data_IF_201341277426
#
_entry.id   IF_201341277426
#
_cell.length_a   1.000
_cell.length_b   1.000
_cell.length_c   1.000
_cell.angle_alpha   90.00
_cell.angle_beta   90.00
_cell.angle_gamma   90.00
#
_symmetry.space_group_name_H-M   'P 1'
#
loop_
_entity.id
_entity.type
_entity.pdbx_description
1 polymer ?
#
# COMPACT_ATOMS: atom_id res chain seq x y z
N UNK A 1 3.53 -3.15 13.62
CA UNK A 1 2.35 -2.17 12.62
C UNK A 1 3.21 -0.94 11.57
N UNK A 2 4.31 -0.26 12.48
CA UNK A 2 4.30 0.30 11.32
C UNK A 2 5.03 0.29 10.06
N UNK A 3 5.58 -0.99 9.98
CA UNK A 3 6.51 -1.40 8.56
C UNK A 3 5.94 -1.65 7.06
N UNK A 4 4.85 -2.27 7.06
CA UNK A 4 4.52 -2.82 5.75
C UNK A 4 3.17 -1.45 5.76
N UNK A 5 2.66 -0.69 6.64
CA UNK A 5 1.73 0.38 6.07
C UNK A 5 2.74 1.52 5.53
N UNK A 6 3.55 1.28 6.16
CA UNK A 6 4.56 2.84 5.45
C UNK A 6 5.00 2.60 3.87
N UNK A 7 4.89 0.84 3.51
CA UNK A 7 5.64 0.46 2.45
C UNK A 7 4.77 0.59 1.19
N UNK A 8 3.19 -0.01 1.53
CA UNK A 8 1.90 0.23 0.89
C UNK A 8 1.15 1.81 1.33
N UNK A 9 1.49 2.37 1.91
CA UNK A 9 0.22 3.51 1.99
C UNK A 9 1.60 5.11 1.88
N UNK A 10 2.76 5.13 1.66
CA UNK A 10 3.98 5.49 0.55
C UNK A 10 3.72 5.52 -0.81
N UNK A 11 4.00 4.55 -0.83
CA UNK A 11 3.54 4.59 -2.64
C UNK A 11 1.76 4.47 -3.03
N UNK A 12 1.01 4.21 -2.40
CA UNK A 12 -0.25 4.42 -2.81
C UNK A 12 -0.76 5.67 -3.46
N UNK A 13 -0.32 6.43 -2.33
CA UNK A 13 -0.21 8.15 -2.10
C UNK A 13 0.90 9.07 -3.68
N UNK A 14 2.39 8.13 -3.72
CA UNK A 14 2.93 8.77 -4.71
C UNK A 14 2.13 8.47 -5.94
N UNK A 15 1.51 7.58 -5.83
CA UNK A 15 0.43 7.12 -7.64
C UNK A 15 -0.77 8.22 -7.43
N UNK A 16 -1.03 8.74 -6.63
CA UNK A 16 -2.24 10.00 -6.68
C UNK A 16 -1.56 11.48 -6.70
N UNK A 17 -0.39 11.25 -6.84
CA UNK A 17 0.27 12.94 -7.04
C UNK A 17 1.11 12.35 -7.99
N UNK A 18 0.86 13.28 -9.14
CA UNK A 18 1.55 13.33 -10.26
C UNK A 18 2.42 14.94 -9.81
N UNK A 19 3.50 14.89 -9.13
CA UNK A 19 4.52 16.08 -9.44
C UNK A 19 4.41 17.21 -7.88
N UNK A 20 5.04 16.55 -6.75
CA UNK A 20 5.20 17.68 -5.91
C UNK A 20 6.28 16.66 -5.02
N UNK A 21 7.76 17.97 -4.85
CA UNK A 21 8.69 17.01 -4.17
C UNK A 21 8.77 17.23 -3.08
N UNK A 22 7.52 17.86 -2.00
CA UNK A 22 7.98 17.98 -0.38
C UNK A 22 7.86 17.12 0.64
N UNK A 23 8.98 16.77 1.07
CA UNK A 23 9.18 16.38 2.57
C UNK A 23 8.57 16.23 3.36
N UNK A 24 7.04 15.72 3.47
CA UNK A 24 6.56 16.35 4.71
C UNK A 24 6.38 14.95 5.51
N UNK A 25 6.98 15.02 6.58
CA UNK A 25 6.79 13.71 7.53
C UNK A 25 5.11 13.37 7.76
N UNK A 26 5.22 12.05 7.40
CA UNK A 26 3.57 11.58 7.68
C UNK A 26 3.79 11.00 9.58
N UNK A 27 2.36 11.60 9.57
CA UNK A 27 1.97 11.06 11.16
C UNK A 27 0.86 10.03 11.02
N UNK A 28 1.26 9.17 12.05
CA UNK A 28 0.46 7.88 12.25
C UNK A 28 -0.36 8.26 13.35
N UNK A 29 -1.71 7.68 13.51
CA UNK A 29 -2.20 7.67 15.07
C UNK A 29 -2.91 6.32 14.71
N UNK A 30 -3.08 5.88 16.09
CA UNK A 30 -3.67 4.50 16.09
C UNK A 30 -3.99 3.80 17.52
N UNK A 31 -4.54 3.04 18.10
CA UNK A 31 -4.97 2.81 19.48
C UNK A 31 -4.69 0.74 18.91
N UNK A 32 -3.90 0.48 18.00
CA UNK A 32 -3.61 -1.12 18.13
C UNK A 32 -3.07 -1.87 19.11
N UNK A 33 -3.40 -2.89 19.95
CA UNK A 33 -4.06 -3.36 18.68
C UNK A 33 -5.59 -3.44 19.37
N UNK A 34 -6.48 -2.65 20.05
CA UNK A 34 -7.31 -2.35 20.68
C UNK A 34 -8.20 -1.58 19.40
N UNK A 35 -7.59 -1.14 18.73
CA UNK A 35 -8.14 -0.58 17.29
C UNK A 35 -7.39 -1.18 16.23
N UNK A 36 -8.23 -1.78 14.48
CA UNK A 36 -7.11 -2.21 13.38
C UNK A 36 -6.92 -1.25 12.34
N UNK A 37 -7.97 -0.13 12.95
CA UNK A 37 -7.45 1.10 11.92
C UNK A 37 -6.09 1.88 12.45
N UNK A 38 -5.88 2.54 11.21
CA UNK A 38 -4.28 2.99 11.49
C UNK A 38 -4.55 4.52 10.57
N UNK A 39 -4.83 5.72 10.63
CA UNK A 39 -5.10 6.69 10.00
C UNK A 39 -3.58 7.18 9.87
N UNK A 40 -3.53 7.98 8.82
CA UNK A 40 -1.67 9.01 8.23
C UNK A 40 -2.45 10.03 7.66
N UNK A 41 -1.34 10.81 8.17
CA UNK A 41 -1.51 11.97 7.59
C UNK A 41 -0.56 12.79 7.45
N UNK A 42 -0.44 13.27 5.90
CA UNK A 42 0.73 14.44 5.64
C UNK A 42 0.18 16.04 4.72
N UNK A 43 1.13 16.62 4.65
CA UNK A 43 1.01 18.09 4.27
C UNK A 43 1.47 18.25 2.90
N UNK A 44 0.63 18.07 2.21
CA UNK A 44 2.22 18.51 0.59
C UNK A 44 1.33 19.92 -0.38
N UNK A 45 2.21 20.51 -0.06
CA UNK A 45 1.86 21.97 -1.04
C UNK A 45 0.66 22.68 -0.53
N UNK A 46 0.45 22.76 1.18
CA UNK A 46 -0.46 23.59 2.07
C UNK A 46 -1.73 22.20 2.22
N UNK A 47 -1.68 21.25 1.44
CA UNK A 47 -2.87 20.49 1.05
C UNK A 47 -2.80 19.35 1.89
N UNK A 48 -4.13 19.05 2.98
CA UNK A 48 -3.76 18.26 4.24
C UNK A 48 -4.53 16.95 3.66
N UNK A 49 -3.65 15.53 3.39
CA UNK A 49 -3.85 14.26 2.77
C UNK A 49 -4.29 13.54 3.98
N UNK A 50 -5.46 12.71 3.86
CA UNK A 50 -5.61 11.48 4.83
C UNK A 50 -5.75 10.21 4.40
N UNK A 51 -5.03 9.30 4.87
CA UNK A 51 -5.45 7.97 4.33
C UNK A 51 -5.78 6.98 5.71
N UNK A 52 -7.09 5.63 5.53
CA UNK A 52 -7.10 5.03 6.80
C UNK A 52 -6.25 3.77 5.76
N UNK A 53 -6.24 2.84 7.12
CA UNK A 53 -5.87 1.33 6.69
C UNK A 53 -6.83 0.86 7.35
N UNK A 54 -6.86 -0.56 7.34
CA UNK A 54 -7.29 -1.41 8.29
C UNK A 54 -6.44 -2.83 8.39
N UNK A 55 -6.11 -2.69 9.18
CA UNK A 55 -5.86 -3.95 9.34
C UNK A 55 -6.31 -5.53 9.52
N UNK A 56 -6.17 -6.48 8.42
CA UNK A 56 -6.60 -7.63 8.98
C UNK A 56 -6.10 -8.77 8.69
N UNK A 57 -4.52 -9.21 8.81
CA UNK A 57 -3.85 -10.17 9.12
C UNK A 57 -2.75 -9.53 9.50
N UNK A 58 -1.70 -9.88 10.79
CA UNK A 58 -0.56 -8.94 10.75
C UNK A 58 0.81 -10.35 10.21
N UNK A 59 0.31 -11.30 9.56
CA UNK A 59 1.20 -12.10 9.08
C UNK A 59 2.40 -13.08 10.38
N UNK A 60 3.42 -12.95 9.49
CA UNK A 60 4.30 -13.39 10.41
C UNK A 60 5.76 -13.27 10.06
N UNK A 61 7.00 -13.00 10.39
CA UNK A 61 8.24 -12.57 10.20
C UNK A 61 9.25 -13.67 9.43
N UNK A 62 9.14 -14.34 8.49
CA UNK A 62 10.22 -15.23 8.02
C UNK A 62 11.50 -15.66 8.81
N UNK A 63 12.47 -16.33 8.68
CA UNK A 63 13.78 -16.38 9.18
C UNK A 63 14.57 -15.53 8.60
N UNK A 64 14.45 -15.54 6.74
CA UNK A 64 15.34 -14.71 6.57
C UNK A 64 14.28 -13.73 5.94
N UNK A 65 14.16 -12.80 6.76
CA UNK A 65 13.35 -11.46 6.44
C UNK A 65 13.58 -10.31 5.62
N UNK A 66 13.09 -10.03 4.68
CA UNK A 66 13.49 -8.64 3.56
C UNK A 66 12.62 -7.25 4.36
N UNK A 67 13.67 -6.86 4.23
CA UNK A 67 13.32 -4.94 4.46
C UNK A 67 13.01 -4.12 3.46
N UNK A 68 12.30 -3.06 4.08
CA UNK A 68 11.76 -2.00 3.05
C UNK A 68 13.15 -1.64 2.55
N UNK A 69 12.66 -0.76 1.17
CA UNK A 69 14.49 -0.18 0.80
C UNK A 69 14.26 1.04 1.42
N UNK A 70 15.96 1.23 1.28
CA UNK A 70 16.82 2.19 1.86
C UNK A 70 16.18 3.83 1.57
N UNK A 71 16.00 4.50 2.81
CA UNK A 71 16.01 5.91 2.46
C UNK A 71 17.00 6.26 2.85
N UNK A 72 17.12 7.99 3.60
CA UNK A 72 17.73 8.53 4.61
C UNK A 72 17.49 7.96 6.03
N UNK A 73 16.60 7.15 6.10
CA UNK A 73 16.12 6.75 7.63
C UNK A 73 15.24 5.46 7.53
N UNK A 74 15.75 4.89 8.70
CA UNK A 74 14.86 3.43 9.26
C UNK A 74 14.43 2.40 8.40
N UNK A 75 15.19 1.12 8.20
CA UNK A 75 14.10 0.24 7.70
C UNK A 75 13.37 -0.41 8.26
N UNK A 76 12.57 -1.17 8.05
CA UNK A 76 11.12 -1.91 7.85
C UNK A 76 11.07 -3.52 7.68
N UNK A 77 11.07 -4.31 8.77
CA UNK A 77 10.91 -6.13 7.93
C UNK A 77 9.29 -6.12 7.86
N UNK A 78 9.24 -6.79 6.80
CA UNK A 78 8.18 -7.47 5.64
C UNK A 78 8.07 -8.46 6.26
N UNK A 79 6.57 -8.38 6.87
CA UNK A 79 5.97 -10.19 7.73
C UNK A 79 5.66 -10.80 5.63
N UNK A 80 5.65 -11.90 5.87
CA UNK A 80 4.75 -12.75 4.86
C UNK A 80 3.12 -12.64 5.70
N UNK A 81 2.45 -12.57 4.89
CA UNK A 81 0.99 -12.37 4.80
C UNK A 81 0.39 -11.62 5.44
N UNK A 82 1.06 -10.96 5.37
CA UNK A 82 0.42 -9.25 6.51
C UNK A 82 -0.56 -8.80 5.04
N UNK A 83 -1.96 -8.56 5.82
CA UNK A 83 -3.01 -8.10 4.84
C UNK A 83 -3.69 -7.27 5.56
N UNK A 84 -4.24 -6.14 4.22
CA UNK A 84 -4.59 -4.59 4.83
C UNK A 84 -5.76 -4.44 4.24
N UNK A 85 -6.73 -3.48 4.18
CA UNK A 85 -7.75 -3.20 3.73
C UNK A 85 -7.38 -1.43 3.51
N UNK A 86 -7.38 -0.70 2.56
CA UNK A 86 -7.27 0.59 1.98
C UNK A 86 -8.44 1.37 1.26
N UNK A 87 -8.23 2.46 0.93
CA UNK A 87 -9.02 2.85 -0.18
C UNK A 87 -7.92 3.96 -1.38
N UNK A 88 -8.12 3.75 -2.17
CA UNK A 88 -7.16 4.02 -3.18
C UNK A 88 -8.15 4.77 -4.40
N UNK A 89 -7.94 6.27 -4.92
CA UNK A 89 -8.60 6.38 -6.31
C UNK A 89 -10.16 6.11 -5.81
N UNK A 90 -10.90 6.35 -4.55
CA UNK A 90 -12.06 5.35 -4.48
C UNK A 90 -12.15 4.55 -4.97
N UNK A 91 -11.73 3.60 -4.49
CA UNK A 91 -11.76 2.08 -4.26
C UNK A 91 -11.11 1.09 -3.50
N UNK A 92 -12.08 0.67 -2.72
CA UNK A 92 -11.52 -0.37 -1.56
C UNK A 92 -10.98 -1.11 -2.39
N UNK A 93 -9.33 -1.06 -1.74
CA UNK A 93 -8.47 -1.98 -2.35
C UNK A 93 -8.08 -2.80 -0.81
N UNK A 94 -7.87 -5.10 -1.42
CA UNK A 94 -6.91 -5.35 -0.46
C UNK A 94 -5.94 -5.65 -0.84
N UNK A 95 -4.57 -5.43 -0.04
CA UNK A 95 -3.27 -5.58 -0.26
C UNK A 95 -2.34 -6.80 0.66
N UNK A 96 -1.65 -7.67 -0.01
CA UNK A 96 -1.27 -8.31 0.91
C UNK A 96 0.01 -8.32 0.17
N UNK A 97 1.19 -9.35 1.88
CA UNK A 97 2.44 -9.63 1.23
C UNK A 97 2.48 -11.24 1.06
N UNK A 98 3.42 -11.45 0.30
CA UNK A 98 3.50 -12.87 0.28
C UNK A 98 4.83 -13.62 -0.37
N UNK A 99 5.57 -14.27 0.93
CA UNK A 99 7.15 -14.62 0.51
C UNK A 99 7.05 -15.75 -0.44
N UNK A 100 7.92 -15.75 -1.50
CA UNK A 100 7.84 -16.50 -2.73
C UNK A 100 8.95 -17.86 -2.44
N UNK A 101 9.12 -18.74 -2.91
CA UNK A 101 10.06 -20.15 -2.72
C UNK A 101 11.46 -19.28 -2.88
N UNK A 102 11.64 -18.41 -3.64
CA UNK A 102 12.75 -17.76 -3.59
C UNK A 102 13.19 -16.78 -2.70
N UNK A 103 12.84 -16.74 -1.74
CA UNK A 103 12.67 -15.57 -0.84
C UNK A 103 12.27 -14.21 -1.09
N UNK A 104 11.87 -13.96 -2.43
CA UNK A 104 10.85 -12.69 -2.81
C UNK A 104 9.57 -12.09 -2.46
N UNK A 105 9.28 -11.10 -2.10
CA UNK A 105 8.02 -10.53 -1.56
C UNK A 105 7.66 -10.10 -3.04
N UNK A 106 6.23 -11.26 -3.38
CA UNK A 106 5.16 -10.45 -3.91
C UNK A 106 4.42 -9.71 -3.02
N UNK A 107 4.42 -8.48 -4.04
CA UNK A 107 2.95 -7.70 -3.38
C UNK A 107 1.96 -7.69 -4.29
N UNK A 108 0.28 -8.00 -3.83
CA UNK A 108 -0.82 -8.33 -4.14
C UNK A 108 -1.67 -7.12 -4.07
N UNK A 109 -2.04 -6.49 -5.48
CA UNK A 109 -3.35 -5.76 -5.03
C UNK A 109 -5.01 -6.34 -5.07
N UNK A 110 -5.73 -6.20 -4.70
CA UNK A 110 -7.24 -7.56 -5.03
C UNK A 110 -7.73 -6.43 -5.04
N UNK A 111 -9.34 -6.11 -5.96
CA UNK A 111 -10.44 -5.22 -5.78
C UNK A 111 -11.47 -6.13 -6.11
N UNK A 112 -12.90 -5.50 -5.87
CA UNK A 112 -13.78 -5.99 -6.33
C UNK A 112 -14.54 -4.71 -7.24
N UNK A 113 -14.96 -4.87 -8.59
CA UNK A 113 -15.78 -4.09 -9.35
C UNK A 113 -16.98 -4.80 -9.96
N UNK A 114 -18.06 -4.17 -9.38
CA UNK A 114 -19.24 -5.10 -9.62
C UNK A 114 -19.24 -6.86 -8.66
N UNK A 115 -19.63 -7.31 -9.55
CA UNK A 115 -19.32 -8.88 -9.58
C UNK A 115 -17.87 -9.32 -9.93
N UNK A 116 -17.24 -8.82 -10.42
CA UNK A 116 -16.02 -9.53 -10.91
C UNK A 116 -14.50 -8.88 -9.76
N UNK A 117 -13.34 -9.96 -9.21
CA UNK A 117 -12.55 -9.64 -8.45
C UNK A 117 -11.09 -9.49 -9.52
N UNK A 118 -10.55 -8.29 -9.32
CA UNK A 118 -9.62 -7.67 -9.85
C UNK A 118 -8.41 -8.11 -9.28
N UNK A 119 -7.17 -8.29 -9.86
CA UNK A 119 -5.66 -8.56 -8.91
C UNK A 119 -4.90 -8.07 -9.91
N UNK A 120 -3.42 -7.30 -9.23
CA UNK A 120 -2.55 -6.66 -9.88
C UNK A 120 -1.50 -7.29 -9.23
N UNK A 121 -0.18 -7.64 -9.30
CA UNK A 121 1.19 -8.09 -8.82
C UNK A 121 2.25 -7.77 -8.82
N UNK A 122 3.01 -7.56 -8.05
CA UNK A 122 4.40 -7.16 -8.38
C UNK A 122 5.41 -7.96 -7.51
N UNK A 123 6.45 -8.67 -7.62
CA UNK A 123 7.70 -8.74 -7.26
C UNK A 123 8.74 -8.05 -7.00
N UNK A 124 8.55 -6.70 -7.82
CA UNK A 124 9.69 -5.55 -7.38
C UNK A 124 9.57 -4.80 -6.50
N UNK A 125 8.69 -4.28 -5.55
CA UNK A 125 8.18 -3.59 -5.00
C UNK A 125 6.72 -3.46 -4.61
N UNK A 126 5.82 -2.90 -3.98
CA UNK A 126 4.09 -2.85 -3.16
C UNK A 126 4.24 -1.65 -4.30
N UNK A 127 5.47 -0.38 -4.43
CA UNK A 127 5.04 0.79 -5.69
C UNK A 127 4.88 -0.11 -6.98
N UNK A 128 5.69 -1.14 -7.32
CA UNK A 128 5.20 -1.65 -8.87
C UNK A 128 3.71 -2.01 -8.62
N UNK A 129 3.05 -2.55 -7.52
CA UNK A 129 1.71 -3.11 -7.75
C UNK A 129 0.72 -2.25 -7.68
N UNK A 130 0.82 -1.07 -6.98
CA UNK A 130 0.01 0.21 -6.49
C UNK A 130 0.13 0.58 -8.35
N UNK A 131 1.16 1.17 -9.18
CA UNK A 131 1.28 1.37 -10.20
C UNK A 131 -0.22 0.90 -11.41
N UNK A 132 0.57 -0.77 -11.19
CA UNK A 132 -0.36 -1.81 -12.04
C UNK A 132 -1.41 -1.25 -12.06
N UNK A 133 -2.12 -1.00 -10.72
CA UNK A 133 -3.60 -1.00 -10.20
C UNK A 133 -3.55 0.27 -10.97
N UNK A 134 -3.59 1.76 -10.77
CA UNK A 134 -3.89 2.54 -11.06
C UNK A 134 -4.18 2.62 -13.08
N UNK A 135 -2.75 1.79 -13.69
CA UNK A 135 -2.78 1.90 -14.86
C UNK A 135 -3.85 1.29 -15.50
N UNK A 136 -4.69 0.04 -14.48
CA UNK A 136 -5.41 -0.54 -14.98
C UNK A 136 -6.62 -0.20 -15.12
N UNK A 137 -7.09 0.84 -13.45
CA UNK A 137 -8.42 1.69 -13.83
C UNK A 137 -8.67 2.88 -14.50
N UNK A 138 -7.17 3.82 -14.43
CA UNK A 138 -7.53 4.74 -15.59
C UNK A 138 -7.88 4.50 -17.30
N UNK A 139 -7.10 2.93 -17.43
CA UNK A 139 -8.01 2.49 -18.48
C UNK A 139 -8.83 2.20 -18.97
N UNK A 140 -9.76 1.56 -17.56
CA UNK A 140 -11.09 1.30 -17.83
C UNK A 140 -12.00 2.55 -17.86
N UNK A 141 -11.83 3.67 -17.06
CA UNK A 141 -12.17 4.78 -17.19
C UNK A 141 -12.63 5.39 -18.55
N UNK A 142 -10.90 5.27 -19.40
CA UNK A 142 -11.21 5.49 -20.34
C UNK A 142 -11.99 4.76 -22.13
N UNK A 143 -11.92 3.18 -21.37
CA UNK A 143 -13.48 2.34 -22.04
C UNK A 143 -14.75 2.92 -22.22
N UNK A 144 -14.94 3.15 -20.82
CA UNK A 144 -16.02 3.66 -20.40
C UNK A 144 -17.27 4.72 -20.80
N UNK A 145 -16.06 5.82 -20.75
CA UNK A 145 -16.12 6.86 -21.63
C UNK A 145 -16.22 7.18 -23.30
N UNK A 146 -15.96 5.92 -24.07
CA UNK A 146 -15.99 5.57 -25.57
C UNK A 146 -17.17 5.19 -26.10
#
# INVERSE_FOLDING_TARGET
>A
CRSVLNQFSKTLMEADLENSLTNSARTFYHDYPNNPYINAQYIAGNKLFQSRYKIIELGYYPQNVKYTQKGKNIQYQIPNEYIIKTEVANQTVRCETKYTVFNKVLYTITWKEGRAEWMVSSERSASGAVNAFLKRKLKLKNFMFK
#
